data_IF_159477771753
#
_entry.id   IF_159477771753
#
_cell.length_a   1.000
_cell.length_b   1.000
_cell.length_c   1.000
_cell.angle_alpha   90.00
_cell.angle_beta   90.00
_cell.angle_gamma   90.00
#
_symmetry.space_group_name_H-M   'P 1'
#
loop_
_entity.id
_entity.type
_entity.pdbx_description
1 polymer ?
#
# COMPACT_ATOMS: atom_id res chain seq x y z
N UNK A 1 -34.89 7.12 -8.33
CA UNK A 1 -33.14 7.71 -8.25
C UNK A 1 -33.19 9.23 -7.18
N UNK A 2 -33.29 8.75 -6.33
CA UNK A 2 -33.00 9.70 -4.90
C UNK A 2 -31.76 10.26 -5.59
N UNK A 3 -31.86 11.79 -5.34
CA UNK A 3 -30.51 12.08 -4.79
C UNK A 3 -30.06 12.67 -3.53
N UNK A 4 -29.00 11.67 -2.66
CA UNK A 4 -28.10 11.60 -1.74
C UNK A 4 -27.51 13.40 -1.92
N UNK A 5 -28.56 14.02 -0.96
CA UNK A 5 -28.37 15.04 -0.70
C UNK A 5 -26.89 15.22 0.18
N UNK A 6 -25.05 15.98 -0.49
CA UNK A 6 -24.55 15.95 0.31
C UNK A 6 -24.39 16.71 1.19
N UNK A 7 -24.20 15.79 2.55
CA UNK A 7 -23.69 17.00 3.81
C UNK A 7 -23.01 17.84 3.90
N UNK A 8 -23.14 19.38 3.97
CA UNK A 8 -22.60 20.37 4.23
C UNK A 8 -21.11 20.00 4.23
N UNK A 9 -20.81 20.42 3.70
CA UNK A 9 -19.35 20.68 4.15
C UNK A 9 -18.63 21.17 5.03
N UNK A 10 -17.29 20.16 5.99
CA UNK A 10 -17.91 20.78 7.21
C UNK A 10 -18.22 20.44 8.84
N UNK A 11 -18.98 19.35 8.38
CA UNK A 11 -19.82 18.57 9.15
C UNK A 11 -19.39 17.47 9.63
N UNK A 12 -19.43 17.05 10.87
CA UNK A 12 -18.53 15.42 11.29
C UNK A 12 -19.08 14.40 10.11
N UNK A 13 -20.46 14.23 9.94
CA UNK A 13 -21.27 13.43 9.09
C UNK A 13 -20.43 13.63 7.57
N UNK A 14 -19.99 14.59 6.90
CA UNK A 14 -19.99 15.19 5.70
C UNK A 14 -18.55 14.63 5.59
N UNK A 15 -17.70 14.81 6.66
CA UNK A 15 -15.97 14.23 6.75
C UNK A 15 -16.10 12.76 6.84
N UNK A 16 -16.55 12.24 7.72
CA UNK A 16 -16.65 10.98 7.57
C UNK A 16 -17.17 10.42 5.86
N UNK A 17 -18.04 11.01 5.32
CA UNK A 17 -18.11 10.24 4.09
C UNK A 17 -17.43 10.18 3.10
N UNK A 18 -15.99 11.23 3.43
CA UNK A 18 -15.44 11.09 2.78
C UNK A 18 -14.18 10.43 2.76
N UNK A 19 -14.09 9.63 4.05
CA UNK A 19 -12.83 8.86 4.57
C UNK A 19 -12.89 7.41 3.90
N UNK A 20 -12.03 7.05 3.24
CA UNK A 20 -11.66 5.21 3.69
C UNK A 20 -10.84 4.48 3.90
N UNK A 21 -10.91 4.20 4.64
CA UNK A 21 -9.77 2.66 5.52
C UNK A 21 -10.41 1.61 4.97
N UNK A 22 -8.96 0.96 4.78
CA UNK A 22 -8.89 -0.44 4.27
C UNK A 22 -7.50 -0.76 4.42
N UNK A 23 -7.32 -2.43 4.16
CA UNK A 23 -5.92 -2.75 4.65
C UNK A 23 -5.66 -3.98 3.36
N UNK A 24 -4.75 -4.50 2.30
CA UNK A 24 -4.36 -5.30 1.34
C UNK A 24 -3.74 -6.06 2.32
N UNK A 25 -4.89 -7.70 1.97
CA UNK A 25 -4.08 -8.63 2.89
C UNK A 25 -3.83 -9.71 1.32
N UNK A 26 -2.57 -10.23 1.55
CA UNK A 26 -2.40 -11.50 0.30
C UNK A 26 -1.43 -12.42 0.45
N UNK A 27 -1.25 -13.40 -0.35
CA UNK A 27 -0.07 -14.37 0.00
C UNK A 27 1.23 -13.89 -0.28
N UNK A 28 1.94 -14.66 0.35
CA UNK A 28 3.38 -14.19 -0.14
C UNK A 28 3.71 -14.02 -1.43
N UNK A 29 4.86 -12.93 -2.00
CA UNK A 29 4.76 -12.57 -3.33
C UNK A 29 3.68 -12.43 -4.56
N UNK A 30 2.95 -12.16 -3.77
CA UNK A 30 1.35 -11.61 -4.56
C UNK A 30 1.03 -10.17 -4.80
N UNK A 31 2.34 -9.71 -4.70
CA UNK A 31 2.36 -7.85 -5.34
C UNK A 31 1.81 -6.91 -4.25
N UNK A 32 1.35 -7.28 -3.49
CA UNK A 32 0.72 -6.20 -1.97
C UNK A 32 1.66 -4.90 -2.00
N UNK A 33 3.23 -4.82 -2.26
CA UNK A 33 3.90 -4.29 -1.65
C UNK A 33 3.90 -3.35 -3.27
N UNK A 34 4.16 -3.64 -4.10
CA UNK A 34 3.73 -3.27 -5.40
C UNK A 34 2.46 -2.16 -5.94
N UNK A 35 0.82 -2.71 -5.19
CA UNK A 35 0.40 -2.20 -5.30
C UNK A 35 -0.08 -1.23 -4.25
N UNK A 36 0.85 -1.25 -3.23
CA UNK A 36 0.81 -0.17 -2.30
C UNK A 36 1.46 1.18 -2.70
N UNK A 37 2.88 0.92 -3.57
CA UNK A 37 3.39 1.57 -3.79
C UNK A 37 2.36 2.59 -4.97
N UNK A 38 1.95 1.59 -5.91
CA UNK A 38 1.05 2.39 -7.04
C UNK A 38 -0.17 3.21 -6.69
N UNK A 39 -0.53 3.22 -5.38
CA UNK A 39 -1.69 3.91 -4.81
C UNK A 39 -1.13 4.94 -3.95
N UNK A 40 -0.10 5.14 -3.35
CA UNK A 40 0.30 5.90 -2.95
C UNK A 40 1.01 7.13 -3.97
N UNK A 41 1.88 6.08 -5.23
CA UNK A 41 2.27 7.57 -6.30
C UNK A 41 0.50 8.00 -6.77
N UNK A 42 -0.27 7.63 -7.32
CA UNK A 42 -1.83 8.25 -7.70
C UNK A 42 -2.36 9.24 -6.43
N UNK A 43 -2.16 8.43 -4.84
CA UNK A 43 -2.94 9.74 -4.24
C UNK A 43 -1.29 11.16 -4.15
N UNK A 44 -0.44 11.30 -4.92
CA UNK A 44 0.51 12.72 -4.51
C UNK A 44 1.73 11.87 -3.51
N UNK A 45 1.33 10.89 -3.10
CA UNK A 45 2.24 10.20 -1.78
C UNK A 45 3.79 9.94 -1.94
N UNK A 46 4.18 10.94 -2.91
CA UNK A 46 5.49 10.06 -3.54
C UNK A 46 6.65 10.15 -2.61
N UNK A 47 6.88 10.34 -1.68
CA UNK A 47 7.79 10.05 -0.53
C UNK A 47 7.71 8.68 0.06
N UNK A 48 6.13 8.80 0.44
CA UNK A 48 5.41 7.07 1.23
C UNK A 48 5.68 6.35 0.20
N UNK A 49 5.27 6.29 -0.81
CA UNK A 49 5.91 5.18 -2.11
C UNK A 49 6.92 4.96 -2.01
N UNK A 50 7.85 6.15 -2.09
CA UNK A 50 9.71 5.34 -2.37
C UNK A 50 9.99 4.73 -0.75
N UNK A 51 9.70 5.05 0.34
CA UNK A 51 10.15 4.18 1.53
C UNK A 51 9.00 2.82 1.54
N UNK A 52 8.23 2.54 0.73
CA UNK A 52 7.38 1.32 0.34
C UNK A 52 8.44 0.48 -0.01
N UNK A 53 8.79 0.84 -1.21
CA UNK A 53 10.03 0.32 -2.67
C UNK A 53 10.75 -0.01 -1.89
N UNK A 54 11.94 0.84 -1.00
CA UNK A 54 13.03 0.33 -0.59
C UNK A 54 12.65 -0.61 0.62
N UNK A 55 11.84 -0.31 1.54
CA UNK A 55 11.84 -1.23 2.57
C UNK A 55 11.40 -3.01 1.84
N UNK A 56 10.28 -2.63 0.54
CA UNK A 56 10.13 -4.10 -0.30
C UNK A 56 11.99 -4.76 -0.73
N UNK A 57 12.50 -3.78 -1.68
CA UNK A 57 13.67 -4.10 -1.91
C UNK A 57 14.49 -4.94 -0.89
N UNK A 58 14.83 -4.21 0.26
CA UNK A 58 15.77 -4.59 1.44
C UNK A 58 15.20 -6.19 1.75
N UNK A 59 14.01 -5.86 1.86
CA UNK A 59 13.61 -7.46 1.95
C UNK A 59 13.79 -8.57 1.21
N UNK A 60 13.39 -8.40 -0.39
CA UNK A 60 13.78 -9.49 -1.42
C UNK A 60 15.34 -9.48 -1.14
N UNK A 61 16.24 -8.80 -0.87
CA UNK A 61 17.46 -8.93 -1.04
C UNK A 61 18.04 -9.55 0.06
N UNK A 62 17.21 -9.74 1.28
CA UNK A 62 17.67 -10.37 2.41
C UNK A 62 17.24 -12.01 1.98
N UNK A 63 16.11 -11.84 1.61
CA UNK A 63 16.10 -13.25 1.23
C UNK A 63 16.47 -13.88 0.10
N UNK A 64 16.55 -13.12 -0.97
CA UNK A 64 17.50 -13.87 -2.28
C UNK A 64 18.71 -14.35 -1.86
N UNK A 65 19.32 -13.31 -0.99
CA UNK A 65 20.62 -13.98 -0.33
C UNK A 65 20.49 -14.87 0.42
N UNK A 66 20.07 -14.99 1.39
CA UNK A 66 19.57 -16.62 1.83
C UNK A 66 18.90 -17.74 1.25
N UNK A 67 18.36 -17.78 -0.11
CA UNK A 67 18.32 -18.57 -1.32
C UNK A 67 19.64 -18.61 -2.09
N UNK A 68 20.39 -17.99 -2.09
CA UNK A 68 21.47 -18.07 -2.79
C UNK A 68 22.47 -18.86 -1.88
N UNK A 69 22.55 -18.55 -0.46
CA UNK A 69 23.29 -19.42 0.49
C UNK A 69 22.94 -21.16 0.55
N UNK A 70 21.48 -21.31 0.96
CA UNK A 70 20.74 -22.20 0.81
C UNK A 70 21.08 -23.02 -0.37
N UNK A 71 21.39 -22.75 -1.64
CA UNK A 71 21.44 -23.07 -2.50
C UNK A 71 23.13 -23.31 -3.00
N UNK A 72 23.63 -22.42 -2.16
CA UNK A 72 25.33 -22.99 -1.89
C UNK A 72 25.50 -24.20 -0.73
N UNK A 73 24.89 -24.71 0.17
CA UNK A 73 24.42 -25.40 1.12
C UNK A 73 25.37 -24.66 2.27
N UNK A 74 25.28 -23.34 2.61
CA UNK A 74 25.71 -22.87 3.40
C UNK A 74 24.39 -22.12 4.37
#
# INVERSE_FOLDING_TARGET
>A
MSEATAAPAGTPAGEAARRRTFAIISHPDAGKTTLTEHLLLLGGAIRAAGAVKARGEARRAKSDWMKIEQERGI
#
